data_IF_516859661169
#
_entry.id   IF_516859661169
#
_cell.length_a   1.000
_cell.length_b   1.000
_cell.length_c   1.000
_cell.angle_alpha   90.00
_cell.angle_beta   90.00
_cell.angle_gamma   90.00
#
_symmetry.space_group_name_H-M   'P 1'
#
loop_
_entity.id
_entity.type
_entity.pdbx_description
1 polymer ?
#
# COMPACT_ATOMS: atom_id res chain seq x y z
N UNK A 1 4.25 -10.25 1.37
CA UNK A 1 3.02 -9.51 0.97
C UNK A 1 2.99 -8.06 0.59
N UNK A 2 3.84 -7.03 0.74
CA UNK A 2 3.93 -6.04 0.46
C UNK A 2 4.46 -5.75 -1.48
N UNK A 3 4.79 -6.40 -2.00
CA UNK A 3 4.67 -6.93 -3.35
C UNK A 3 3.37 -7.44 -3.87
N UNK A 4 2.88 -8.19 -3.52
CA UNK A 4 1.91 -8.51 -3.60
C UNK A 4 0.46 -8.03 -3.88
N UNK A 5 0.21 -6.57 -2.50
CA UNK A 5 -1.24 -6.16 -1.98
C UNK A 5 -1.08 -4.90 -2.69
N UNK A 6 0.01 -4.15 -2.18
CA UNK A 6 0.32 -2.93 -2.71
C UNK A 6 0.39 -2.86 -4.17
N UNK A 7 1.36 -3.46 -4.67
CA UNK A 7 1.62 -3.23 -6.30
C UNK A 7 0.94 -3.93 -6.95
N UNK A 8 0.63 -5.45 -7.17
CA UNK A 8 -0.48 -6.07 -7.79
C UNK A 8 -1.88 -5.86 -7.94
N UNK A 9 -2.07 -5.91 -6.09
CA UNK A 9 -3.63 -5.86 -6.42
C UNK A 9 -3.94 -4.32 -5.77
N UNK A 10 -3.23 -2.95 -6.14
CA UNK A 10 -3.36 -1.85 -5.67
C UNK A 10 -3.88 -1.59 -4.89
N UNK A 11 -3.69 -1.96 -3.61
CA UNK A 11 -4.21 -1.48 -2.28
C UNK A 11 -3.27 -0.56 -1.45
N UNK A 12 -3.71 0.04 -1.16
CA UNK A 12 -2.88 1.42 -0.15
C UNK A 12 -3.01 0.17 1.11
N UNK A 13 -1.60 0.67 1.78
CA UNK A 13 -1.19 0.02 3.24
C UNK A 13 -0.96 0.71 4.09
N UNK A 14 -1.61 0.05 5.44
CA UNK A 14 -1.35 0.89 6.70
C UNK A 14 -0.15 -0.38 7.71
N UNK A 15 0.90 0.32 7.77
CA UNK A 15 1.27 -0.59 8.87
C UNK A 15 1.89 0.19 10.06
N UNK A 16 0.80 -0.71 11.02
CA UNK A 16 1.01 -0.62 12.48
C UNK A 16 1.79 -1.88 13.32
N UNK A 17 3.11 -0.60 13.88
CA UNK A 17 4.28 -1.44 14.48
C UNK A 17 3.51 -1.79 15.87
N UNK A 18 3.83 -2.96 16.24
CA UNK A 18 3.59 -3.05 17.53
C UNK A 18 4.74 -3.31 18.78
N UNK A 19 4.34 -2.56 20.04
CA UNK A 19 5.13 -2.41 21.04
C UNK A 19 4.95 -3.89 21.64
N UNK A 20 5.77 -5.20 21.34
CA UNK A 20 5.75 -6.31 22.20
C UNK A 20 6.94 -6.29 23.20
N UNK A 21 6.81 -7.22 24.25
CA UNK A 21 7.85 -7.86 24.67
C UNK A 21 8.27 -9.21 24.02
N UNK A 22 9.50 -9.30 24.59
CA UNK A 22 9.87 -10.85 24.05
C UNK A 22 9.42 -12.29 24.92
N UNK A 23 8.67 -11.87 25.80
CA UNK A 23 7.52 -12.96 25.95
C UNK A 23 6.09 -12.79 25.43
N UNK A 24 5.65 -11.40 24.85
CA UNK A 24 5.02 -11.35 24.37
C UNK A 24 4.88 -11.91 22.72
N UNK A 25 6.15 -11.76 22.28
CA UNK A 25 6.35 -12.27 20.97
C UNK A 25 6.73 -13.58 21.01
N UNK A 26 7.20 -14.12 21.74
CA UNK A 26 7.04 -15.66 22.29
C UNK A 26 5.46 -16.59 21.86
N UNK A 27 4.86 -15.28 22.55
CA UNK A 27 3.30 -15.81 23.00
C UNK A 27 2.60 -16.11 21.88
N UNK A 28 3.02 -14.80 21.21
CA UNK A 28 2.32 -15.05 19.19
C UNK A 28 2.69 -15.73 18.51
N UNK A 29 3.96 -15.99 18.70
CA UNK A 29 4.35 -16.69 17.54
C UNK A 29 4.31 -18.53 17.97
N UNK A 30 3.66 -18.96 18.90
CA UNK A 30 3.57 -20.10 19.12
C UNK A 30 2.30 -20.15 19.01
N UNK A 31 0.72 -19.71 19.42
CA UNK A 31 -0.37 -19.56 18.76
C UNK A 31 -0.40 -19.27 17.51
N UNK A 32 0.06 -18.45 16.93
CA UNK A 32 -0.02 -18.56 15.47
C UNK A 32 0.63 -20.14 15.04
N UNK A 33 1.29 -20.21 15.15
CA UNK A 33 2.01 -21.40 14.45
C UNK A 33 1.17 -22.89 15.21
N UNK A 34 0.21 -22.61 16.38
CA UNK A 34 -0.33 -23.81 16.95
C UNK A 34 -2.19 -23.42 16.21
N UNK A 35 -2.74 -22.52 15.64
CA UNK A 35 -3.50 -21.81 14.96
C UNK A 35 -3.74 -22.26 13.35
N UNK A 36 -2.67 -22.66 13.37
CA UNK A 36 -2.20 -22.47 11.96
C UNK A 36 -2.77 -23.97 11.07
N UNK A 37 -2.09 -24.92 12.23
CA UNK A 37 -2.48 -26.34 11.91
C UNK A 37 -4.21 -26.84 12.08
N UNK A 38 -4.84 -25.30 12.47
CA UNK A 38 -6.14 -25.82 12.99
C UNK A 38 -7.46 -25.51 11.56
N UNK A 39 -8.24 -26.11 11.85
CA UNK A 39 -9.65 -25.94 10.81
C UNK A 39 -10.45 -24.31 11.92
N UNK A 40 -10.91 -23.60 11.42
CA UNK A 40 -11.68 -22.77 11.85
C UNK A 40 -12.88 -22.44 10.59
N UNK A 41 -14.41 -22.85 11.10
CA UNK A 41 -15.29 -21.61 9.91
C UNK A 41 -14.98 -20.42 9.68
N UNK A 42 -15.37 -19.90 8.45
CA UNK A 42 -15.48 -18.60 7.72
C UNK A 42 -16.60 -17.96 7.70
N UNK A 43 -17.05 -16.76 8.12
CA UNK A 43 -18.05 -15.90 8.34
C UNK A 43 -18.10 -14.96 7.66
N UNK A 44 -18.24 -14.39 6.33
CA UNK A 44 -17.61 -12.91 6.02
C UNK A 44 -17.49 -11.92 6.62
N UNK A 45 -18.97 -11.65 7.65
CA UNK A 45 -19.20 -10.62 8.33
C UNK A 45 -18.76 -10.23 9.91
N UNK A 46 -18.79 -11.73 10.10
CA UNK A 46 -18.49 -12.03 11.78
C UNK A 46 -17.02 -12.57 11.67
N UNK A 47 -17.12 -14.09 11.74
CA UNK A 47 -15.81 -14.41 11.90
C UNK A 47 -14.85 -14.41 10.77
N UNK A 48 -14.53 -13.37 10.44
CA UNK A 48 -13.45 -13.47 8.97
C UNK A 48 -12.27 -13.28 9.95
N UNK A 49 -11.61 -12.96 9.03
CA UNK A 49 -10.00 -12.83 9.02
C UNK A 49 -9.50 -11.88 10.28
N UNK A 50 -10.25 -10.38 10.12
CA UNK A 50 -9.87 -9.65 11.45
C UNK A 50 -10.91 -9.77 13.08
N UNK A 51 -11.58 -10.41 12.72
CA UNK A 51 -12.00 -11.24 14.35
C UNK A 51 -10.78 -12.13 14.62
N UNK A 52 -10.04 -13.04 13.40
CA UNK A 52 -9.00 -14.08 14.07
C UNK A 52 -8.09 -13.22 14.88
N UNK A 53 -7.55 -12.15 14.24
CA UNK A 53 -6.42 -11.44 14.50
C UNK A 53 -6.74 -10.35 15.64
N UNK A 54 -7.96 -10.70 15.96
CA UNK A 54 -8.53 -9.50 17.20
C UNK A 54 -8.26 -10.73 18.36
N UNK A 55 -9.19 -11.93 17.82
CA UNK A 55 -8.21 -12.63 19.41
C UNK A 55 -7.00 -13.20 19.83
N UNK A 56 -6.11 -13.21 18.07
CA UNK A 56 -4.93 -13.52 18.21
C UNK A 56 -4.14 -12.63 19.29
N UNK A 57 -4.62 -11.25 19.09
CA UNK A 57 -4.48 -10.39 19.76
C UNK A 57 -4.39 -10.36 21.06
N UNK A 58 -5.83 -10.64 21.51
CA UNK A 58 -6.26 -10.84 23.10
C UNK A 58 -5.32 -11.42 23.60
N UNK A 59 -4.86 -12.51 23.36
CA UNK A 59 -3.68 -13.89 23.66
C UNK A 59 -2.16 -12.74 24.64
N UNK A 60 -1.92 -11.93 23.89
CA UNK A 60 -1.09 -11.20 23.71
C UNK A 60 -1.18 -9.73 24.68
N UNK A 61 -2.65 -9.52 24.85
CA UNK A 61 -2.71 -8.45 25.52
C UNK A 61 -4.03 -9.06 26.43
N UNK A 62 -4.09 -10.05 27.52
CA UNK A 62 -5.30 -10.11 27.67
C UNK A 62 -6.12 -9.01 28.67
N UNK A 63 -5.43 -8.18 28.93
CA UNK A 63 -6.14 -6.63 29.82
C UNK A 63 -7.30 -6.72 29.62
N UNK A 64 -7.29 -6.32 27.90
CA UNK A 64 -8.95 -5.79 27.50
C UNK A 64 -9.11 -6.55 25.99
N UNK A 65 -10.35 -6.82 26.15
CA UNK A 65 -10.84 -8.17 25.01
C UNK A 65 -10.41 -7.41 23.66
N UNK A 66 -10.17 -7.19 22.69
CA UNK A 66 -10.78 -6.73 21.26
C UNK A 66 -11.48 -7.24 20.84
N UNK A 67 -11.33 -8.84 20.47
CA UNK A 67 -12.83 -9.29 19.95
C UNK A 67 -13.56 -9.53 20.73
N UNK A 68 -13.89 -8.56 22.04
CA UNK A 68 -15.48 -8.59 22.77
C UNK A 68 -15.47 -7.40 22.30
N UNK A 69 -15.03 -6.67 21.96
CA UNK A 69 -15.76 -5.60 20.92
C UNK A 69 -16.62 -5.74 20.29
N UNK A 70 -16.93 -6.61 19.48
CA UNK A 70 -17.28 -6.80 18.41
C UNK A 70 -18.54 -7.63 18.81
N UNK A 71 -18.28 -8.39 20.13
CA UNK A 71 -19.83 -9.57 20.46
C UNK A 71 -20.62 -8.54 20.89
N UNK A 72 -21.84 -8.86 20.57
CA UNK A 72 -22.69 -8.05 21.17
C UNK A 72 -24.46 -9.23 21.10
N UNK A 73 -24.58 -9.57 22.50
CA UNK A 73 -25.44 -10.55 22.82
C UNK A 73 -26.85 -10.25 22.43
N UNK A 74 -26.85 -8.81 21.98
CA UNK A 74 -28.20 -8.38 21.96
C UNK A 74 -28.77 -8.66 21.02
N UNK A 75 -27.56 -8.38 19.80
CA UNK A 75 -27.52 -8.22 18.57
C UNK A 75 -27.52 -9.62 17.32
N UNK A 76 -27.76 -10.24 16.95
CA UNK A 76 -27.36 -10.85 15.93
C UNK A 76 -26.51 -10.37 14.70
N UNK A 77 -26.16 -9.48 14.91
CA UNK A 77 -25.17 -8.64 14.03
C UNK A 77 -23.79 -8.57 14.51
N UNK A 78 -22.98 -9.92 15.07
CA UNK A 78 -21.14 -9.23 14.93
C UNK A 78 -20.78 -9.00 13.59
N UNK A 79 -21.07 -7.67 13.54
CA UNK A 79 -19.72 -7.44 12.14
C UNK A 79 -18.46 -7.22 12.81
N UNK A 80 -17.36 -7.73 12.10
CA UNK A 80 -15.94 -7.40 12.15
C UNK A 80 -15.23 -6.95 11.07
N UNK A 81 -14.94 -5.56 10.90
CA UNK A 81 -14.59 -4.54 10.18
C UNK A 81 -13.05 -4.30 9.82
N UNK A 82 -12.14 -4.95 9.26
CA UNK A 82 -10.56 -4.94 9.42
C UNK A 82 -10.36 -3.73 9.79
N UNK A 83 -10.88 -2.59 9.37
CA UNK A 83 -10.66 -1.12 9.76
C UNK A 83 -10.63 -0.83 11.27
N UNK A 84 -11.97 -1.60 11.97
CA UNK A 84 -12.17 -1.57 13.25
C UNK A 84 -12.07 -2.31 14.33
N UNK A 85 -11.26 -3.37 13.87
CA UNK A 85 -10.44 -4.64 14.71
C UNK A 85 -9.02 -3.23 15.24
N UNK A 86 -8.33 -2.77 14.63
CA UNK A 86 -7.80 -1.93 14.47
C UNK A 86 -7.67 -1.01 15.11
N UNK A 87 -9.00 0.47 14.95
CA UNK A 87 -9.70 1.39 15.70
C UNK A 87 -9.88 0.66 17.23
N UNK A 88 -9.94 -0.51 17.51
CA UNK A 88 -10.99 -1.03 19.03
C UNK A 88 -9.21 -1.73 19.75
N UNK A 89 -8.51 -2.27 18.57
CA UNK A 89 -7.02 -2.60 18.81
C UNK A 89 -6.15 -1.23 19.74
N UNK A 90 -6.19 -0.09 18.91
CA UNK A 90 -5.53 1.10 19.50
C UNK A 90 -6.09 1.70 20.68
N UNK A 91 -7.66 1.95 20.70
CA UNK A 91 -8.19 2.79 21.43
C UNK A 91 -8.28 1.81 22.87
N UNK A 92 -7.94 0.38 23.20
CA UNK A 92 -8.11 0.07 24.28
C UNK A 92 -6.21 -0.62 24.67
N UNK A 93 -5.68 -0.64 23.87
CA UNK A 93 -4.08 -0.41 23.92
C UNK A 93 -3.05 0.13 23.94
N UNK A 94 -3.37 1.54 23.98
CA UNK A 94 -2.45 2.87 23.53
C UNK A 94 -1.43 3.23 23.10
N UNK A 95 -0.40 2.20 23.88
CA UNK A 95 0.60 2.23 24.12
C UNK A 95 1.04 0.97 23.41
N UNK A 96 0.78 0.02 23.02
CA UNK A 96 0.98 -1.07 22.50
C UNK A 96 1.40 -1.14 20.76
N UNK A 97 1.05 0.64 20.09
CA UNK A 97 1.81 0.78 18.99
C UNK A 97 1.99 1.94 18.82
N UNK A 98 4.01 1.71 18.81
CA UNK A 98 4.86 2.55 18.65
C UNK A 98 4.85 3.40 17.76
N UNK A 99 4.57 2.97 16.50
CA UNK A 99 4.46 4.17 15.15
C UNK A 99 3.35 2.87 13.72
N UNK A 100 3.09 4.06 12.86
CA UNK A 100 1.95 4.11 11.95
C UNK A 100 2.44 4.67 11.14
N UNK A 101 2.76 4.12 9.61
CA UNK A 101 3.21 3.98 8.15
C UNK A 101 2.59 4.09 7.29
N UNK A 102 2.20 4.94 6.73
CA UNK A 102 1.30 5.16 5.11
C UNK A 102 2.26 4.64 4.03
N UNK A 103 1.92 3.58 3.17
CA UNK A 103 2.11 2.91 2.21
C UNK A 103 1.56 2.99 1.18
N UNK A 104 0.97 4.02 0.12
CA UNK A 104 0.13 4.31 -1.24
C UNK A 104 0.51 3.60 -1.69
N UNK A 105 -0.34 2.93 -2.85
CA UNK A 105 -0.12 1.92 -3.64
C UNK A 105 -0.28 2.61 -5.36
N UNK A 106 0.54 2.51 -6.14
CA UNK A 106 0.59 2.83 -7.62
C UNK A 106 0.01 3.62 -8.11
N UNK A 107 -1.52 3.13 -8.00
CA UNK A 107 -2.45 3.69 -7.79
C UNK A 107 -2.87 4.89 -7.31
N UNK A 108 -2.59 4.79 -6.09
CA UNK A 108 -2.57 6.09 -5.36
C UNK A 108 -1.37 7.16 -5.54
N UNK A 109 -0.26 6.53 -6.01
CA UNK A 109 0.46 7.76 -6.15
C UNK A 109 0.51 8.22 -7.79
N UNK A 110 0.13 7.33 -8.45
CA UNK A 110 -0.31 8.25 -10.09
C UNK A 110 -1.67 9.41 -9.61
N UNK A 111 -2.41 8.99 -9.12
CA UNK A 111 -3.73 9.72 -8.84
C UNK A 111 -3.29 11.47 -8.17
N UNK A 112 -2.21 11.28 -7.32
CA UNK A 112 -2.12 12.20 -6.44
C UNK A 112 -0.66 12.99 -7.26
N UNK A 113 -0.29 12.60 -7.88
CA UNK A 113 0.84 13.27 -8.66
C UNK A 113 0.07 13.63 -10.16
N UNK A 114 -0.95 13.25 -10.94
CA UNK A 114 -1.84 13.52 -11.86
C UNK A 114 -2.64 14.78 -11.33
N UNK A 115 -2.98 14.73 -10.22
CA UNK A 115 -4.16 15.78 -9.03
C UNK A 115 -2.71 16.88 -8.62
N UNK A 116 -1.98 17.23 -8.71
CA UNK A 116 -0.81 18.00 -8.48
C UNK A 116 -0.30 18.54 -9.84
N UNK A 117 -0.67 17.74 -10.86
CA UNK A 117 0.56 18.12 -12.17
C UNK A 117 -0.55 19.47 -12.67
N UNK A 118 0.43 20.81 -13.35
CA UNK A 118 0.23 21.60 -13.86
C UNK A 118 -0.48 21.26 -15.19
N UNK A 119 -1.55 22.45 -16.22
CA UNK A 119 -1.53 22.19 -17.43
C UNK A 119 -0.45 21.61 -18.23
N UNK A 120 0.55 22.14 -18.16
CA UNK A 120 1.84 21.87 -19.12
C UNK A 120 2.79 20.38 -18.82
N UNK A 121 2.83 20.43 -17.42
CA UNK A 121 2.66 18.71 -17.19
C UNK A 121 2.08 17.93 -17.45
N UNK A 122 0.61 18.04 -17.47
CA UNK A 122 -0.24 16.51 -17.85
C UNK A 122 -0.65 16.68 -19.57
N UNK A 123 0.25 17.55 -20.14
CA UNK A 123 0.00 18.12 -21.49
C UNK A 123 1.39 16.88 -22.31
N UNK A 124 1.96 17.03 -21.75
CA UNK A 124 3.93 16.75 -21.52
C UNK A 124 3.39 15.08 -21.23
N UNK A 125 3.55 14.74 -20.00
CA UNK A 125 2.89 13.19 -20.09
C UNK A 125 1.81 12.79 -20.67
N UNK A 126 0.82 13.18 -21.51
CA UNK A 126 0.02 12.50 -22.08
C UNK A 126 0.58 12.40 -23.34
N UNK A 127 1.44 13.94 -24.10
CA UNK A 127 2.12 13.47 -25.58
C UNK A 127 3.26 12.49 -25.19
N UNK A 128 3.83 12.27 -24.63
CA UNK A 128 5.65 12.43 -24.45
C UNK A 128 5.86 10.65 -24.04
N UNK A 129 4.84 10.62 -23.18
CA UNK A 129 5.01 9.44 -21.98
C UNK A 129 4.09 8.13 -21.45
N UNK A 130 2.81 8.63 -21.35
CA UNK A 130 1.91 7.70 -21.07
C UNK A 130 1.59 6.78 -21.83
N UNK A 131 2.08 6.57 -23.26
CA UNK A 131 2.02 5.70 -24.51
C UNK A 131 3.27 5.49 -25.06
N UNK A 132 3.29 3.82 -25.55
CA UNK A 132 4.58 3.41 -26.69
C UNK A 132 4.34 4.57 -27.48
N UNK A 133 5.13 4.32 -28.86
CA UNK A 133 6.40 4.96 -28.13
C UNK A 133 6.67 6.00 -27.32
N UNK A 134 7.50 5.44 -26.18
CA UNK A 134 7.59 6.74 -24.87
C UNK A 134 8.83 7.60 -25.25
N UNK A 135 8.77 8.22 -25.48
CA UNK A 135 10.08 9.67 -25.50
C UNK A 135 10.38 10.70 -24.45
N UNK A 136 11.11 9.94 -23.11
CA UNK A 136 11.32 11.06 -22.12
C UNK A 136 11.99 12.09 -22.64
N UNK A 137 12.66 11.44 -23.71
CA UNK A 137 13.87 12.98 -24.24
C UNK A 137 13.31 14.41 -24.66
N UNK A 138 11.90 14.39 -24.95
CA UNK A 138 11.01 15.21 -25.47
C UNK A 138 10.36 16.08 -24.18
N UNK A 139 10.20 15.28 -22.87
CA UNK A 139 9.90 15.90 -22.10
C UNK A 139 11.16 16.84 -21.14
N UNK A 140 12.85 15.72 -21.23
CA UNK A 140 13.46 16.63 -20.60
C UNK A 140 13.99 18.15 -21.99
N UNK A 141 13.40 18.15 -22.85
CA UNK A 141 13.71 19.19 -23.85
C UNK A 141 12.41 20.69 -23.62
N UNK A 142 11.66 20.00 -22.99
CA UNK A 142 10.60 21.08 -22.68
C UNK A 142 10.52 21.75 -22.00
N UNK A 143 11.00 23.23 -22.94
CA UNK A 143 11.59 24.53 -21.86
C UNK A 143 10.20 25.21 -20.96
N UNK A 144 8.85 24.26 -21.42
CA UNK A 144 7.89 25.21 -20.26
C UNK A 144 7.51 24.73 -19.45
N UNK A 145 8.90 23.68 -18.41
CA UNK A 145 9.03 23.11 -17.78
C UNK A 145 10.14 23.21 -16.98
N UNK A 146 10.00 23.40 -15.08
CA UNK A 146 11.29 23.23 -14.72
C UNK A 146 11.79 22.09 -14.43
N UNK A 147 13.37 21.73 -13.84
CA UNK A 147 13.65 20.36 -13.89
C UNK A 147 12.85 19.50 -12.87
N UNK A 148 12.62 20.11 -11.69
CA UNK A 148 11.44 19.73 -10.63
C UNK A 148 10.27 18.84 -10.90
N UNK A 149 9.41 19.98 -12.26
CA UNK A 149 8.44 19.55 -12.88
C UNK A 149 8.81 18.55 -13.86
N UNK A 150 9.50 18.35 -15.07
CA UNK A 150 9.88 16.96 -16.05
C UNK A 150 10.68 15.96 -14.50
N UNK A 151 10.90 15.80 -13.67
CA UNK A 151 11.59 14.65 -12.76
C UNK A 151 10.05 14.29 -12.46
N UNK A 152 9.30 15.08 -11.52
CA UNK A 152 8.18 14.24 -11.67
C UNK A 152 6.96 14.07 -12.67
N UNK A 153 6.97 14.69 -13.76
CA UNK A 153 6.47 13.55 -14.77
C UNK A 153 7.29 11.87 -15.33
N UNK A 154 8.38 11.93 -15.28
CA UNK A 154 9.35 11.23 -15.87
C UNK A 154 8.98 10.11 -14.71
N UNK A 155 9.36 10.42 -13.46
CA UNK A 155 8.88 9.41 -11.89
C UNK A 155 7.58 9.05 -12.01
N UNK A 156 6.26 9.79 -12.41
CA UNK A 156 5.24 9.21 -12.50
C UNK A 156 4.87 8.41 -13.67
N UNK A 157 5.33 8.44 -14.96
CA UNK A 157 5.80 8.01 -16.21
C UNK A 157 6.13 6.68 -15.65
N UNK A 158 6.93 6.19 -15.00
CA UNK A 158 7.71 4.94 -14.79
C UNK A 158 6.66 4.50 -14.14
N UNK A 159 6.32 5.07 -12.68
CA UNK A 159 5.21 3.93 -11.79
C UNK A 159 3.69 3.94 -12.90
N UNK A 160 3.54 4.10 -13.86
CA UNK A 160 2.37 4.81 -14.39
C UNK A 160 2.78 3.45 -15.69
N UNK A 161 4.36 3.55 -16.40
CA UNK A 161 4.39 2.01 -16.97
C UNK A 161 3.97 0.24 -16.23
N UNK A 162 5.18 0.90 -14.77
CA UNK A 162 4.78 -0.22 -14.29
C UNK A 162 3.12 -0.76 -13.72
N UNK A 163 2.46 0.43 -13.20
CA UNK A 163 0.86 0.07 -12.86
C UNK A 163 0.37 -0.89 -14.09
N UNK A 164 0.80 -0.44 -15.34
CA UNK A 164 -0.29 -0.75 -16.73
C UNK A 164 0.69 -2.39 -17.17
N UNK A 165 1.85 -2.50 -17.06
CA UNK A 165 2.44 -4.27 -16.77
C UNK A 165 1.58 -4.84 -16.09
N UNK A 166 1.03 -4.57 -14.36
CA UNK A 166 0.23 -5.74 -13.96
C UNK A 166 -0.95 -5.21 -14.11
N UNK A 167 -1.43 -4.68 -14.66
CA UNK A 167 -2.79 -4.47 -15.34
C UNK A 167 -3.67 -5.30 -16.75
N UNK A 168 -2.24 -5.25 -17.40
CA UNK A 168 -2.47 -5.24 -18.96
C UNK A 168 -1.86 -6.67 -19.53
N UNK A 169 -0.99 -6.88 -18.94
CA UNK A 169 -0.12 -7.42 -19.90
C UNK A 169 1.20 -7.36 -20.57
N UNK A 170 1.33 -6.17 -20.48
CA UNK A 170 2.34 -5.33 -21.64
C UNK A 170 4.04 -6.22 -21.34
N UNK A 171 4.12 -6.34 -22.99
CA UNK A 171 5.49 -7.61 -22.96
C UNK A 171 6.61 -6.67 -22.11
N UNK A 172 7.11 -7.68 -21.71
CA UNK A 172 8.57 -7.57 -20.36
C UNK A 172 9.58 -6.83 -21.52
N UNK A 173 10.28 -7.25 -22.15
CA UNK A 173 10.81 -7.10 -23.22
C UNK A 173 10.67 -5.39 -23.45
N UNK A 174 9.82 -4.92 -23.58
CA UNK A 174 9.57 -3.32 -23.90
C UNK A 174 9.31 -2.59 -22.63
N UNK A 175 8.25 -3.18 -21.45
CA UNK A 175 8.29 -2.43 -19.84
C UNK A 175 10.19 -2.46 -19.67
N UNK A 176 11.10 -3.31 -20.03
CA UNK A 176 12.34 -3.21 -19.49
C UNK A 176 13.08 -1.87 -20.17
N UNK A 177 13.27 -1.97 -21.71
CA UNK A 177 13.44 -1.10 -22.41
C UNK A 177 13.09 0.31 -21.60
N UNK A 178 12.09 0.69 -22.22
CA UNK A 178 11.08 2.06 -21.50
C UNK A 178 11.35 2.29 -20.09
N UNK A 179 11.08 1.60 -19.28
CA UNK A 179 11.91 1.82 -17.96
C UNK A 179 13.10 1.92 -17.71
N UNK A 180 14.32 1.19 -18.69
CA UNK A 180 15.89 1.88 -18.56
C UNK A 180 15.87 3.22 -19.17
N UNK A 181 14.72 3.37 -20.08
CA UNK A 181 14.74 5.35 -20.83
C UNK A 181 14.65 6.57 -19.68
N UNK A 182 13.35 5.42 -19.26
CA UNK A 182 12.63 6.75 -18.49
C UNK A 182 13.68 7.21 -17.00
N UNK A 183 14.20 5.91 -16.50
CA UNK A 183 15.23 6.35 -15.24
C UNK A 183 16.43 6.67 -15.94
N UNK A 184 17.17 6.53 -17.15
CA UNK A 184 18.25 8.03 -17.77
C UNK A 184 17.72 8.90 -17.58
N UNK A 185 16.78 8.99 -18.54
CA UNK A 185 16.06 10.86 -17.89
C UNK A 185 16.24 11.34 -17.29
N UNK A 186 15.25 10.53 -15.99
CA UNK A 186 15.23 11.39 -14.93
C UNK A 186 16.89 11.29 -14.04
N UNK A 187 17.70 10.66 -14.16
CA UNK A 187 18.46 10.48 -13.71
C UNK A 187 19.66 11.59 -14.09
N UNK A 188 19.37 12.15 -15.45
CA UNK A 188 20.10 13.19 -16.28
C UNK A 188 19.90 14.51 -15.02
N UNK A 189 18.31 14.31 -14.62
CA UNK A 189 18.10 16.09 -14.00
C UNK A 189 18.66 16.12 -12.43
N UNK A 190 19.00 17.20 -12.33
CA UNK A 190 19.53 16.82 -11.11
C UNK A 190 18.60 17.70 -9.53
N UNK A 191 17.13 17.52 -9.99
CA UNK A 191 16.07 17.40 -8.88
C UNK A 191 16.13 16.51 -7.80
N UNK A 192 15.29 16.73 -6.69
CA UNK A 192 15.01 15.78 -5.63
C UNK A 192 14.08 14.74 -6.58
N UNK A 193 14.15 13.53 -5.63
CA UNK A 193 13.39 12.27 -5.81
C UNK A 193 11.95 13.49 -4.82
N UNK A 194 10.49 12.84 -6.09
CA UNK A 194 9.42 13.02 -4.86
C UNK A 194 9.03 12.23 -3.77
#
# INVERSE_FOLDING_TARGET
AVNLYNNMENRDLWEYRLTMTPRQTRLFVAHLWEAGHNYADYFFFSENCSYMLAQMLDVVYPEKSVAGEFYNPYFFSDYTIPADTVRAFQKLHTDAVASVSYRPSKQTKIKHAWKNFSPAQKDAFQKHVAKAPRRPEAVLNDSSLTDGQKAAVLETAYEYLHYNYLAENVDMPEMRADSVSLLKARNSLSAPSL
#
